data_IF_417747542117
#
_entry.id   IF_417747542117
#
_cell.length_a   1.000
_cell.length_b   1.000
_cell.length_c   1.000
_cell.angle_alpha   90.00
_cell.angle_beta   90.00
_cell.angle_gamma   90.00
#
_symmetry.space_group_name_H-M   'P 1'
#
loop_
_entity.id
_entity.type
_entity.pdbx_description
1 polymer ?
#
# COMPACT_ATOMS: atom_id res chain seq x y z
N UNK A 1 12.50 -17.81 -22.91
CA UNK A 1 13.01 -17.25 -21.90
C UNK A 1 12.46 -17.85 -20.55
N UNK A 2 13.61 -17.69 -19.88
CA UNK A 2 13.63 -18.56 -18.10
C UNK A 2 12.49 -17.49 -17.66
N UNK A 3 11.87 -18.23 -16.90
CA UNK A 3 11.15 -17.31 -15.75
C UNK A 3 11.96 -16.98 -14.85
N UNK A 4 12.55 -16.11 -14.37
CA UNK A 4 13.01 -15.03 -13.33
C UNK A 4 12.00 -15.26 -12.47
N UNK A 5 11.85 -16.07 -11.81
CA UNK A 5 11.08 -16.03 -10.44
C UNK A 5 11.76 -15.09 -9.42
N UNK A 6 11.54 -13.80 -9.37
CA UNK A 6 12.10 -12.83 -8.27
C UNK A 6 11.91 -13.49 -6.69
N UNK A 7 12.42 -14.69 -6.10
CA UNK A 7 12.36 -15.18 -5.24
C UNK A 7 12.87 -13.60 -4.45
N UNK A 8 12.15 -13.18 -3.46
CA UNK A 8 12.45 -12.32 -2.21
C UNK A 8 14.11 -13.23 -1.72
N UNK A 9 15.11 -12.97 -2.34
CA UNK A 9 16.59 -13.42 -2.04
C UNK A 9 16.48 -13.21 -0.56
N UNK A 10 17.15 -13.85 0.20
CA UNK A 10 17.78 -13.25 1.32
C UNK A 10 18.45 -12.39 1.39
N UNK A 11 19.32 -11.97 0.31
CA UNK A 11 20.18 -11.04 -0.80
C UNK A 11 19.34 -9.92 -0.38
N UNK A 12 18.49 -9.77 -1.05
CA UNK A 12 17.66 -8.65 -1.30
C UNK A 12 16.81 -8.04 -0.20
N UNK A 13 16.28 -9.03 1.17
CA UNK A 13 16.52 -8.82 2.25
C UNK A 13 17.75 -7.65 2.76
N UNK A 14 18.66 -8.60 2.62
CA UNK A 14 19.84 -7.85 3.61
C UNK A 14 20.10 -6.45 2.91
N UNK A 15 19.97 -6.29 1.51
CA UNK A 15 20.15 -4.99 0.70
C UNK A 15 19.20 -4.05 0.89
N UNK A 16 17.87 -4.58 1.56
CA UNK A 16 16.63 -3.77 2.32
C UNK A 16 17.48 -2.90 3.22
N UNK A 17 17.76 -3.84 3.95
CA UNK A 17 17.67 -3.73 5.76
C UNK A 17 19.02 -3.05 5.70
N UNK A 18 20.03 -3.07 4.99
CA UNK A 18 21.06 -2.26 4.61
C UNK A 18 21.31 -0.45 4.37
N UNK A 19 20.34 -0.73 3.64
CA UNK A 19 19.80 1.02 3.09
C UNK A 19 19.11 1.73 3.48
N UNK A 20 17.88 0.63 4.69
CA UNK A 20 17.21 1.48 5.78
C UNK A 20 18.50 2.10 6.83
N UNK A 21 19.41 0.91 7.08
CA UNK A 21 20.21 1.10 8.15
C UNK A 21 21.25 2.53 8.23
N UNK A 22 21.64 2.34 6.43
CA UNK A 22 22.83 3.53 6.08
C UNK A 22 21.84 5.41 5.65
N UNK A 23 20.76 4.63 5.90
CA UNK A 23 19.54 5.71 5.73
C UNK A 23 19.58 6.50 7.05
N UNK A 24 19.30 5.28 8.16
CA UNK A 24 18.92 6.09 9.15
C UNK A 24 20.60 6.57 10.40
N UNK A 25 21.80 5.75 9.73
CA UNK A 25 22.91 6.03 10.16
C UNK A 25 23.59 7.19 9.72
N UNK A 26 23.23 8.12 8.36
CA UNK A 26 24.00 9.02 7.97
C UNK A 26 24.35 10.13 8.39
N UNK A 27 24.77 10.96 8.97
CA UNK A 27 25.17 12.32 9.75
C UNK A 27 24.48 13.61 9.17
N UNK A 28 24.08 13.39 7.89
CA UNK A 28 23.28 14.14 7.04
C UNK A 28 21.79 14.44 7.13
N UNK A 29 21.14 13.48 7.06
CA UNK A 29 19.43 12.85 7.35
C UNK A 29 19.37 11.89 8.61
N UNK A 30 20.08 11.08 9.07
CA UNK A 30 19.89 10.03 10.14
C UNK A 30 18.91 10.53 11.26
N UNK A 31 19.69 11.88 11.78
CA UNK A 31 19.48 12.20 13.41
C UNK A 31 17.71 12.69 13.19
N UNK A 32 17.57 13.69 11.69
CA UNK A 32 16.53 14.75 11.85
C UNK A 32 15.59 12.88 11.38
N UNK A 33 15.83 11.75 10.71
CA UNK A 33 15.10 10.81 10.15
C UNK A 33 14.42 10.29 11.30
N UNK A 34 15.42 9.53 12.54
CA UNK A 34 15.46 9.02 13.95
C UNK A 34 14.25 9.82 14.53
N UNK A 35 14.11 11.39 14.38
CA UNK A 35 13.01 12.20 15.00
C UNK A 35 11.97 12.12 14.31
N UNK A 36 11.82 12.35 12.80
CA UNK A 36 10.37 12.03 12.39
C UNK A 36 9.72 10.93 12.59
N UNK A 37 10.53 9.81 12.74
CA UNK A 37 10.00 8.04 12.90
C UNK A 37 9.62 8.09 14.25
N UNK A 38 10.03 8.64 15.26
CA UNK A 38 9.78 8.72 16.64
C UNK A 38 8.46 9.64 17.17
N UNK A 39 8.20 10.67 16.40
CA UNK A 39 7.40 11.95 15.54
C UNK A 39 5.88 10.92 15.22
N UNK A 40 5.90 10.57 13.92
CA UNK A 40 5.41 9.02 13.79
C UNK A 40 4.55 7.48 14.61
N UNK A 41 5.71 7.35 15.23
CA UNK A 41 4.93 6.39 16.17
C UNK A 41 4.74 7.12 17.14
N UNK A 42 4.70 8.30 17.82
CA UNK A 42 3.93 8.72 19.17
C UNK A 42 2.35 9.10 18.21
N UNK A 43 2.44 9.95 16.92
CA UNK A 43 1.81 10.53 16.33
C UNK A 43 0.42 9.22 15.81
N UNK A 44 1.17 7.91 15.75
CA UNK A 44 -0.05 6.27 15.39
C UNK A 44 -0.21 6.25 16.93
N UNK A 45 0.32 6.17 17.62
CA UNK A 45 -0.03 5.89 19.04
C UNK A 45 -1.39 6.68 19.61
N UNK A 46 -1.35 7.89 19.24
CA UNK A 46 -2.28 9.06 19.23
C UNK A 46 -3.07 8.57 18.34
N UNK A 47 -2.91 8.41 17.50
CA UNK A 47 -4.53 7.66 16.33
C UNK A 47 -5.02 6.79 16.91
N UNK A 48 -4.67 5.46 17.14
CA UNK A 48 -5.16 4.02 17.69
C UNK A 48 -6.13 4.55 18.96
N UNK A 49 -5.22 5.32 19.91
CA UNK A 49 -5.64 5.75 21.16
C UNK A 49 -7.53 6.34 21.32
N UNK A 50 -7.13 7.44 20.57
CA UNK A 50 -8.04 8.35 20.16
C UNK A 50 -9.02 7.52 19.55
N UNK A 51 -9.02 6.47 18.76
CA UNK A 51 -10.17 5.41 17.95
C UNK A 51 -10.35 4.62 19.43
N UNK A 52 -9.72 4.48 20.51
CA UNK A 52 -9.97 3.67 21.37
C UNK A 52 -10.73 4.12 22.26
N UNK A 53 -10.67 5.90 22.31
CA UNK A 53 -11.55 6.41 23.13
C UNK A 53 -13.05 7.00 22.55
N UNK A 54 -12.52 7.02 21.18
CA UNK A 54 -14.15 6.97 20.26
C UNK A 54 -14.49 6.52 20.89
N UNK A 55 -14.14 4.70 20.42
CA UNK A 55 -15.38 3.71 20.46
C UNK A 55 -15.88 3.56 21.72
N UNK A 56 -15.27 4.23 23.46
CA UNK A 56 -15.83 4.43 24.21
C UNK A 56 -17.19 5.20 24.37
N UNK A 57 -16.94 6.69 23.64
CA UNK A 57 -17.65 7.79 23.97
C UNK A 57 -18.66 7.68 23.14
N UNK A 58 -18.61 7.19 22.01
CA UNK A 58 -19.71 6.34 20.72
C UNK A 58 -20.41 5.62 21.43
N UNK A 59 -20.40 4.77 22.56
CA UNK A 59 -21.07 3.48 23.22
C UNK A 59 -21.82 4.36 24.67
N UNK A 60 -21.39 5.76 24.99
CA UNK A 60 -21.76 6.48 26.50
C UNK A 60 -22.75 6.92 25.69
N UNK A 61 -22.43 7.94 24.43
CA UNK A 61 -23.41 8.43 23.63
C UNK A 61 -24.66 7.78 23.44
N UNK A 62 -24.42 6.70 23.18
CA UNK A 62 -25.55 5.37 22.09
C UNK A 62 -26.13 4.87 23.66
N UNK A 63 -26.09 5.01 25.24
CA UNK A 63 -26.52 4.61 25.98
C UNK A 63 -27.12 5.80 26.32
N UNK A 64 -26.44 7.18 26.14
CA UNK A 64 -27.75 8.48 26.79
C UNK A 64 -28.87 8.70 26.31
N UNK A 65 -28.49 8.10 24.90
CA UNK A 65 -29.69 8.56 23.71
C UNK A 65 -30.82 7.53 24.34
N UNK A 66 -30.49 5.78 24.88
CA UNK A 66 -31.42 4.92 24.78
C UNK A 66 -31.99 4.91 25.94
N UNK A 67 -31.33 5.52 27.44
CA UNK A 67 -31.78 6.24 28.50
C UNK A 67 -32.59 7.33 28.79
N UNK A 68 -32.84 8.25 27.70
CA UNK A 68 -33.64 9.58 27.66
C UNK A 68 -32.91 10.36 28.41
N UNK A 69 -31.33 9.88 28.90
CA UNK A 69 -30.92 11.42 29.64
C UNK A 69 -30.13 12.16 28.87
N UNK A 70 -30.86 13.61 28.74
CA UNK A 70 -30.30 14.66 27.92
C UNK A 70 -29.35 15.48 28.28
N UNK A 71 -28.86 15.27 29.62
CA UNK A 71 -27.72 15.47 30.10
C UNK A 71 -26.20 15.11 29.72
N UNK A 72 -26.39 14.07 30.19
CA UNK A 72 -25.32 12.50 29.31
C UNK A 72 -25.50 13.10 28.32
N UNK A 73 -26.24 13.21 27.21
CA UNK A 73 -26.13 12.94 25.92
C UNK A 73 -25.86 14.11 25.52
N UNK A 74 -25.88 15.71 25.90
CA UNK A 74 -25.00 16.33 25.46
C UNK A 74 -23.75 16.17 25.61
N UNK A 75 -23.19 16.33 26.88
CA UNK A 75 -21.88 16.03 27.66
C UNK A 75 -21.21 15.47 26.68
N UNK A 76 -21.57 13.87 26.64
CA UNK A 76 -21.05 13.17 25.51
C UNK A 76 -21.22 13.31 23.70
N UNK A 77 -22.12 14.56 23.55
CA UNK A 77 -22.06 14.45 22.12
C UNK A 77 -20.91 16.17 22.04
N UNK A 78 -20.83 16.88 23.32
CA UNK A 78 -19.51 17.53 23.16
C UNK A 78 -18.34 17.21 23.24
N UNK A 79 -18.26 16.06 23.73
CA UNK A 79 -16.85 15.06 24.14
C UNK A 79 -16.41 14.87 22.65
N UNK A 80 -17.56 13.90 21.77
CA UNK A 80 -17.13 13.38 20.29
C UNK A 80 -16.70 14.11 19.87
N UNK A 81 -17.35 15.58 19.80
CA UNK A 81 -16.73 16.49 19.22
C UNK A 81 -15.31 16.84 19.25
N UNK A 82 -14.85 16.84 20.88
CA UNK A 82 -13.57 16.96 20.91
C UNK A 82 -12.97 16.02 20.35
N UNK A 83 -13.22 14.86 20.66
CA UNK A 83 -11.91 13.88 20.23
C UNK A 83 -12.34 13.47 18.64
N UNK A 84 -13.12 14.13 17.91
CA UNK A 84 -13.29 14.09 16.68
C UNK A 84 -12.01 15.09 15.74
N UNK A 85 -12.39 16.68 16.75
CA UNK A 85 -11.19 17.49 16.20
C UNK A 85 -9.88 16.82 16.46
N UNK A 86 -9.61 16.78 17.89
CA UNK A 86 -8.11 15.60 18.01
C UNK A 86 -7.73 14.74 17.30
N UNK A 87 -8.81 13.77 16.78
CA UNK A 87 -8.17 12.75 15.85
C UNK A 87 -8.02 13.08 14.76
N UNK A 88 -8.64 14.64 14.01
CA UNK A 88 -8.45 15.31 12.97
C UNK A 88 -7.13 15.57 13.23
N UNK A 89 -6.56 16.69 14.17
CA UNK A 89 -5.30 17.35 14.11
C UNK A 89 -4.18 16.23 14.20
N UNK A 90 -4.07 15.00 14.96
CA UNK A 90 -3.25 13.95 15.10
C UNK A 90 -3.15 13.55 13.82
N UNK A 91 -4.00 13.30 12.69
CA UNK A 91 -4.07 12.07 11.38
C UNK A 91 -3.68 13.24 10.33
N UNK A 92 -3.81 14.72 10.91
CA UNK A 92 -3.53 15.55 9.32
C UNK A 92 -1.44 15.65 10.07
N UNK A 93 -1.13 15.99 11.14
CA UNK A 93 0.07 15.70 11.61
C UNK A 93 0.65 14.68 11.27
N UNK A 94 0.40 13.34 11.44
CA UNK A 94 0.68 11.98 11.22
C UNK A 94 0.98 11.91 9.41
N UNK A 95 0.18 12.47 9.06
CA UNK A 95 0.11 12.55 6.98
C UNK A 95 1.56 13.30 6.89
N UNK A 96 1.33 14.51 7.63
CA UNK A 96 2.73 15.60 7.22
C UNK A 96 4.12 14.95 7.46
N UNK A 97 3.84 14.48 8.74
CA UNK A 97 5.15 13.91 9.10
C UNK A 97 6.02 12.90 8.42
N UNK A 98 4.70 11.73 7.78
CA UNK A 98 5.00 10.93 6.70
C UNK A 98 5.29 11.21 5.30
N UNK A 99 4.92 12.46 5.12
CA UNK A 99 5.42 12.95 3.42
C UNK A 99 6.96 13.59 3.53
N UNK A 100 7.14 13.90 4.84
CA UNK A 100 8.40 14.65 4.82
C UNK A 100 9.52 14.11 5.39
N UNK A 101 8.96 12.90 6.01
CA UNK A 101 10.37 11.22 6.19
C UNK A 101 10.31 10.46 5.20
N UNK A 102 9.63 10.57 3.79
CA UNK A 102 9.65 10.05 2.63
C UNK A 102 10.55 10.92 1.60
N UNK A 103 10.01 12.06 1.84
CA UNK A 103 10.91 13.19 1.29
C UNK A 103 12.13 13.43 1.50
N UNK A 104 12.32 13.08 2.75
CA UNK A 104 13.61 13.38 3.38
C UNK A 104 14.71 11.77 3.10
N UNK A 105 14.02 10.84 2.91
CA UNK A 105 14.47 9.66 2.81
C UNK A 105 14.60 9.51 1.14
N UNK A 106 13.73 9.70 0.26
CA UNK A 106 14.31 10.08 -1.09
C UNK A 106 15.53 10.91 -1.97
N UNK A 107 15.43 12.20 -1.14
CA UNK A 107 16.22 12.86 -1.84
C UNK A 107 17.57 12.92 -1.01
N UNK A 108 17.55 11.75 0.25
CA UNK A 108 18.95 11.18 0.66
C UNK A 108 19.69 10.09 -0.95
N UNK A 109 18.47 9.15 -0.76
CA UNK A 109 19.17 7.98 -1.64
C UNK A 109 19.31 8.13 -2.75
N UNK A 110 18.57 9.67 -3.62
CA UNK A 110 18.87 10.22 -4.97
C UNK A 110 19.90 10.57 -4.90
N UNK A 111 20.55 11.82 -3.89
CA UNK A 111 21.77 12.16 -3.49
C UNK A 111 22.69 11.17 -3.30
N UNK A 112 22.70 9.99 -2.93
CA UNK A 112 24.22 9.06 -3.05
C UNK A 112 24.13 8.08 -3.96
N UNK A 113 22.77 7.95 -5.17
CA UNK A 113 23.04 7.43 -5.99
C UNK A 113 23.73 8.25 -7.59
N UNK A 114 23.11 9.49 -7.23
CA UNK A 114 23.95 10.39 -8.31
C UNK A 114 25.51 10.29 -8.15
N UNK A 115 25.99 10.70 -6.41
CA UNK A 115 27.17 10.99 -6.02
C UNK A 115 27.98 9.12 -6.89
N UNK A 116 27.16 7.97 -6.67
CA UNK A 116 27.85 7.16 -6.99
C UNK A 116 27.86 6.62 -8.61
N UNK A 117 26.85 7.24 -9.20
CA UNK A 117 26.60 7.55 -10.94
C UNK A 117 27.72 8.15 -11.34
N UNK A 118 28.15 9.30 -10.81
CA UNK A 118 29.06 10.22 -11.50
C UNK A 118 30.72 10.16 -10.55
N UNK A 119 30.64 8.97 -9.81
CA UNK A 119 32.07 8.59 -9.44
C UNK A 119 33.04 7.60 -10.54
N UNK A 120 33.97 7.92 -10.14
CA UNK A 120 35.26 6.88 -11.62
C UNK A 120 34.19 7.03 -12.95
N UNK A 121 33.83 8.15 -13.43
CA UNK A 121 33.02 7.52 -14.50
C UNK A 121 32.05 6.59 -15.02
N UNK A 122 31.49 6.04 -14.07
CA UNK A 122 30.57 4.92 -13.34
C UNK A 122 29.32 4.94 -14.98
N UNK A 123 29.17 6.05 -15.06
CA UNK A 123 27.80 6.69 -16.06
C UNK A 123 28.26 6.45 -17.66
N UNK A 124 30.20 6.36 -17.86
CA UNK A 124 30.45 6.23 -18.97
C UNK A 124 30.67 4.41 -19.13
N UNK A 125 31.28 3.83 -18.27
CA UNK A 125 31.09 2.35 -17.85
C UNK A 125 29.73 1.53 -18.05
N UNK A 126 28.75 2.46 -17.92
CA UNK A 126 27.66 1.39 -17.99
C UNK A 126 27.02 1.41 -19.18
N UNK A 127 26.95 2.73 -19.94
CA UNK A 127 26.69 2.90 -21.56
C UNK A 127 27.22 2.04 -22.52
N UNK A 128 28.98 2.12 -21.97
CA UNK A 128 29.67 0.79 -22.32
C UNK A 128 29.56 -0.41 -22.66
N UNK A 129 28.77 -1.03 -21.31
CA UNK A 129 28.59 -2.55 -21.10
C UNK A 129 27.22 -2.78 -21.47
N UNK A 130 26.46 -1.63 -21.27
CA UNK A 130 24.51 -2.03 -21.46
C UNK A 130 23.97 -2.83 -20.76
N UNK A 131 24.75 -2.86 -19.39
CA UNK A 131 24.40 -3.75 -18.20
C UNK A 131 23.44 -3.58 -17.54
N UNK A 132 22.84 -2.09 -17.31
CA UNK A 132 22.27 -1.71 -17.06
C UNK A 132 21.23 -0.46 -18.00
N UNK A 133 19.70 -1.07 -18.06
CA UNK A 133 18.78 0.11 -19.13
C UNK A 133 18.35 0.93 -18.40
N UNK A 134 18.01 2.38 -18.83
CA UNK A 134 17.86 3.72 -18.32
C UNK A 134 18.07 4.41 -16.81
N UNK A 135 19.33 4.11 -16.70
CA UNK A 135 20.05 4.63 -15.46
C UNK A 135 19.51 5.88 -14.93
N UNK A 136 18.71 6.75 -15.84
CA UNK A 136 18.49 8.33 -15.50
C UNK A 136 16.80 7.78 -15.37
N UNK A 137 16.01 7.04 -15.58
CA UNK A 137 14.67 6.11 -14.94
C UNK A 137 14.71 5.66 -13.51
N UNK A 138 15.53 5.22 -13.53
CA UNK A 138 16.34 4.15 -12.08
C UNK A 138 16.18 5.22 -11.25
N UNK A 139 17.33 6.61 -11.31
CA UNK A 139 18.01 7.48 -9.99
C UNK A 139 16.45 8.46 -10.24
N UNK A 140 15.49 8.88 -11.19
CA UNK A 140 14.54 9.64 -11.00
C UNK A 140 13.08 8.96 -10.70
N UNK A 141 12.59 7.85 -10.75
CA UNK A 141 11.20 7.23 -10.82
C UNK A 141 11.58 5.98 -9.61
N UNK A 142 12.29 5.42 -9.98
CA UNK A 142 12.32 3.92 -9.33
C UNK A 142 12.63 4.17 -7.91
N UNK A 143 13.54 5.20 -7.51
CA UNK A 143 14.06 5.62 -5.99
C UNK A 143 12.85 6.32 -5.21
N UNK A 144 12.27 7.31 -6.31
CA UNK A 144 11.08 7.47 -5.68
C UNK A 144 9.75 6.59 -5.22
N UNK A 145 9.80 5.46 -6.33
CA UNK A 145 8.46 4.70 -5.97
C UNK A 145 8.86 3.83 -4.83
N UNK A 146 10.57 3.45 -4.86
CA UNK A 146 11.23 2.04 -3.90
C UNK A 146 10.33 3.44 -2.23
N UNK A 147 11.32 4.62 -2.43
CA UNK A 147 11.15 5.57 -0.81
C UNK A 147 9.76 5.55 -0.46
N UNK A 148 9.06 5.38 -1.24
CA UNK A 148 7.28 6.05 -1.07
C UNK A 148 6.91 5.02 -0.64
N UNK A 149 6.99 3.77 -1.26
CA UNK A 149 6.09 2.55 -1.37
C UNK A 149 6.82 1.95 -0.38
N UNK A 150 7.98 1.99 0.23
CA UNK A 150 8.02 0.84 1.01
C UNK A 150 8.21 1.53 2.80
N UNK A 151 7.82 2.88 2.45
CA UNK A 151 8.16 3.75 4.06
C UNK A 151 6.25 3.56 4.13
N UNK A 152 5.29 3.62 3.12
CA UNK A 152 3.93 3.21 3.48
C UNK A 152 3.68 1.97 3.73
N UNK A 153 4.00 1.12 3.04
CA UNK A 153 4.09 -0.49 3.53
C UNK A 153 4.30 -0.82 4.66
N UNK A 154 5.87 0.11 5.66
CA UNK A 154 6.70 0.17 6.54
C UNK A 154 5.43 0.25 7.88
N UNK A 155 4.78 1.71 7.42
CA UNK A 155 3.80 2.43 8.38
C UNK A 155 2.53 1.76 8.33
N UNK A 156 2.07 0.88 7.13
CA UNK A 156 0.54 0.25 7.23
C UNK A 156 0.89 -1.03 8.05
N UNK A 157 2.07 -1.63 8.48
CA UNK A 157 2.07 -2.72 8.88
C UNK A 157 2.00 -2.51 10.64
N UNK A 158 3.19 -1.85 11.10
CA UNK A 158 3.52 -1.30 11.99
C UNK A 158 1.93 -0.64 12.70
N UNK A 159 1.13 0.41 11.97
CA UNK A 159 -0.23 0.45 12.55
C UNK A 159 -1.10 -0.37 12.50
N UNK A 160 -1.24 -1.67 11.71
CA UNK A 160 -2.34 -2.75 11.76
C UNK A 160 -1.95 -2.98 12.63
N UNK A 161 -0.80 -3.76 13.08
CA UNK A 161 0.10 -4.00 14.37
C UNK A 161 -0.94 -3.34 15.45
N UNK A 162 -0.53 -2.32 15.69
CA UNK A 162 -0.97 -1.65 16.82
C UNK A 162 -2.26 -1.56 17.13
N UNK A 163 -3.35 -1.66 15.81
CA UNK A 163 -4.51 -1.44 16.04
C UNK A 163 -5.11 -3.05 16.25
N UNK A 164 -4.28 -3.90 15.78
CA UNK A 164 -4.79 -5.09 15.86
C UNK A 164 -4.97 -5.53 17.74
N UNK A 165 -3.11 -4.64 18.62
CA UNK A 165 -2.96 -4.90 19.73
C UNK A 165 -4.76 -4.00 20.28
N UNK A 166 -4.32 -2.93 20.02
CA UNK A 166 -5.17 -2.20 21.15
C UNK A 166 -6.99 -2.86 20.86
N UNK A 167 -7.03 -2.93 19.59
CA UNK A 167 -8.91 -3.86 19.44
C UNK A 167 -8.79 -4.62 20.13
N UNK A 168 -8.23 -5.72 20.19
CA UNK A 168 -8.03 -7.26 21.13
C UNK A 168 -8.35 -7.04 22.06
N UNK A 169 -7.24 -5.89 22.54
CA UNK A 169 -7.70 -5.77 24.18
C UNK A 169 -9.43 -5.29 24.50
N UNK A 170 -9.60 -4.37 23.54
CA UNK A 170 -11.36 -3.88 23.76
C UNK A 170 -11.80 -5.05 23.41
N UNK A 171 -11.60 -6.30 22.92
CA UNK A 171 -12.75 -6.63 22.49
C UNK A 171 -12.54 -8.20 23.15
N UNK A 172 -11.27 -8.61 24.49
CA UNK A 172 -11.13 -9.57 25.63
C UNK A 172 -11.73 -8.93 26.47
N UNK A 173 -11.90 -7.42 26.59
CA UNK A 173 -12.68 -6.84 28.13
C UNK A 173 -14.11 -7.35 28.00
N UNK A 174 -14.59 -7.58 26.43
CA UNK A 174 -16.15 -7.43 26.49
C UNK A 174 -16.45 -9.30 26.53
N UNK A 175 -15.65 -10.33 25.70
CA UNK A 175 -15.91 -11.33 26.02
C UNK A 175 -14.72 -11.91 24.95
N UNK A 176 -13.96 -13.03 25.62
CA UNK A 176 -12.76 -13.92 25.05
C UNK A 176 -13.48 -14.40 23.73
N UNK A 177 -14.73 -15.06 24.26
CA UNK A 177 -14.90 -15.33 22.65
C UNK A 177 -15.40 -14.81 21.20
N UNK A 178 -15.59 -13.45 21.77
CA UNK A 178 -15.80 -12.53 20.32
C UNK A 178 -14.66 -12.23 19.63
N UNK A 179 -13.41 -12.62 20.68
CA UNK A 179 -11.93 -11.98 20.03
C UNK A 179 -11.46 -13.39 19.19
N UNK A 180 -11.84 -14.49 19.82
CA UNK A 180 -11.58 -15.77 19.10
C UNK A 180 -12.31 -16.17 17.54
N UNK A 181 -13.15 -16.05 17.89
CA UNK A 181 -14.51 -15.61 16.51
C UNK A 181 -13.90 -14.83 15.57
N UNK A 182 -13.53 -13.89 16.27
CA UNK A 182 -13.17 -12.18 15.26
C UNK A 182 -11.66 -12.84 14.54
N UNK A 183 -10.87 -13.57 15.02
CA UNK A 183 -9.46 -14.29 14.75
C UNK A 183 -9.49 -15.21 14.17
N UNK A 184 -10.52 -15.94 14.35
CA UNK A 184 -11.07 -17.53 13.40
C UNK A 184 -11.30 -16.80 11.73
N UNK A 185 -12.12 -15.87 12.26
CA UNK A 185 -13.22 -15.34 10.94
C UNK A 185 -12.35 -14.38 9.98
N UNK A 186 -11.34 -13.76 10.51
CA UNK A 186 -9.81 -12.44 9.66
C UNK A 186 -9.27 -14.07 8.95
N UNK A 187 -9.10 -15.29 9.81
CA UNK A 187 -7.73 -16.00 9.21
C UNK A 187 -8.63 -16.80 7.77
N UNK A 188 -10.09 -17.32 8.03
CA UNK A 188 -10.57 -17.81 7.25
C UNK A 188 -10.91 -16.35 6.11
N UNK A 189 -11.28 -15.54 6.16
CA UNK A 189 -11.14 -14.48 4.98
C UNK A 189 -10.14 -13.99 4.39
N UNK A 190 -8.63 -14.64 5.26
CA UNK A 190 -7.67 -13.92 4.54
C UNK A 190 -7.41 -15.21 3.73
N UNK A 191 -7.51 -16.41 3.82
CA UNK A 191 -7.52 -17.48 3.13
C UNK A 191 -8.09 -17.52 1.94
N UNK A 192 -9.40 -17.45 2.15
CA UNK A 192 -10.14 -17.29 1.23
C UNK A 192 -9.80 -16.54 0.00
N UNK A 193 -9.37 -15.39 0.39
CA UNK A 193 -9.07 -14.40 0.02
C UNK A 193 -7.49 -14.43 -1.35
N UNK A 194 -7.05 -14.86 -0.72
CA UNK A 194 -5.90 -15.61 -1.34
C UNK A 194 -6.32 -16.64 -2.41
N UNK A 195 -6.79 -17.14 -2.01
CA UNK A 195 -7.11 -18.67 -2.93
C UNK A 195 -7.87 -17.84 -4.07
N UNK A 196 -8.75 -17.29 -3.93
CA UNK A 196 -9.79 -16.56 -4.84
C UNK A 196 -8.86 -15.47 -5.95
N UNK A 197 -7.74 -14.69 -5.22
CA UNK A 197 -7.28 -13.60 -5.64
C UNK A 197 -5.30 -14.58 -6.33
N UNK A 198 -5.63 -15.36 -6.08
CA UNK A 198 -3.91 -15.94 -6.68
C UNK A 198 -3.85 -15.89 -7.65
N UNK A 199 -4.81 -16.00 -8.71
CA UNK A 199 -4.84 -15.80 -10.24
C UNK A 199 -4.53 -14.64 -10.53
N UNK A 200 -4.81 -13.37 -10.13
CA UNK A 200 -4.64 -11.94 -10.35
C UNK A 200 -2.80 -11.75 -10.26
N UNK A 201 -2.36 -12.64 -9.59
CA UNK A 201 -0.64 -12.43 -9.63
C UNK A 201 -0.33 -12.55 -10.85
N UNK A 202 -0.74 -13.87 -11.57
CA UNK A 202 -0.21 -14.55 -12.80
C UNK A 202 -0.62 -13.65 -13.75
N UNK A 203 -2.22 -12.71 -13.98
CA UNK A 203 -3.11 -12.13 -14.98
C UNK A 203 -2.35 -10.93 -15.17
N UNK A 204 -2.04 -10.34 -13.88
CA UNK A 204 -1.40 -8.55 -13.65
C UNK A 204 0.22 -8.69 -14.06
N UNK A 205 0.76 -9.82 -13.80
CA UNK A 205 2.36 -9.97 -15.06
C UNK A 205 1.73 -10.46 -16.34
N UNK A 206 1.65 -11.03 -16.79
CA UNK A 206 1.28 -11.37 -18.35
C UNK A 206 0.46 -9.57 -18.70
N UNK A 207 -0.34 -8.73 -18.15
CA UNK A 207 -0.56 -7.73 -18.64
C UNK A 207 0.27 -6.78 -18.55
N UNK A 208 1.33 -6.46 -18.00
CA UNK A 208 2.54 -5.87 -17.96
C UNK A 208 3.34 -6.41 -19.32
N UNK A 209 3.87 -7.24 -19.38
CA UNK A 209 4.13 -7.85 -20.80
C UNK A 209 3.21 -7.04 -21.97
N UNK A 210 1.85 -7.72 -22.00
CA UNK A 210 1.29 -6.93 -23.21
C UNK A 210 1.31 -5.48 -23.35
N UNK A 211 1.54 -4.76 -22.23
CA UNK A 211 1.75 -3.76 -22.06
C UNK A 211 2.83 -2.82 -22.84
N UNK A 212 3.94 -3.95 -22.33
CA UNK A 212 5.08 -3.51 -23.08
C UNK A 212 5.47 -4.01 -24.40
N UNK A 213 4.40 -4.80 -24.73
CA UNK A 213 4.84 -5.45 -26.23
C UNK A 213 3.88 -4.42 -27.06
N UNK A 214 2.99 -3.55 -26.72
CA UNK A 214 1.90 -2.59 -27.15
C UNK A 214 2.92 -1.59 -27.48
N UNK A 215 2.98 -1.19 -26.23
CA UNK A 215 4.58 0.31 -26.29
C UNK A 215 5.18 0.38 -27.47
N UNK A 216 5.99 -1.23 -27.73
CA UNK A 216 7.15 -1.80 -28.02
C UNK A 216 6.98 -0.94 -29.69
N UNK A 217 5.42 -2.01 -30.19
CA UNK A 217 5.01 -1.99 -31.44
C UNK A 217 4.58 0.18 -31.67
N UNK A 218 4.53 0.23 -31.14
CA UNK A 218 4.38 1.99 -31.13
C UNK A 218 5.59 2.62 -31.71
N UNK A 219 6.43 2.53 -30.55
CA UNK A 219 8.08 2.93 -29.95
C UNK A 219 8.87 2.42 -31.60
N UNK A 220 8.17 1.01 -31.89
CA UNK A 220 9.13 0.94 -33.41
C UNK A 220 8.37 1.88 -34.75
N UNK A 221 6.59 1.94 -34.54
CA UNK A 221 6.26 2.53 -35.84
C UNK A 221 6.75 4.40 -35.53
N UNK A 222 6.70 4.63 -34.40
CA UNK A 222 7.94 6.35 -34.20
C UNK A 222 9.29 6.28 -35.05
N UNK A 223 9.95 5.21 -34.56
CA UNK A 223 11.20 5.21 -35.09
C UNK A 223 12.00 5.50 -35.84
N UNK A 224 11.09 4.29 -36.99
CA UNK A 224 10.97 3.82 -38.06
C UNK A 224 9.84 4.56 -39.06
N UNK A 225 9.41 5.81 -38.70
CA UNK A 225 8.16 6.62 -39.41
C UNK A 225 8.27 6.93 -41.07
N UNK A 226 9.28 7.62 -41.03
CA UNK A 226 10.08 8.32 -42.80
C UNK A 226 10.23 6.73 -43.51
N UNK A 227 10.76 5.83 -42.71
CA UNK A 227 10.71 4.15 -43.56
C UNK A 227 9.49 3.44 -44.13
N UNK A 228 8.63 3.76 -42.74
CA UNK A 228 7.36 3.02 -43.10
C UNK A 228 6.31 3.91 -44.16
N UNK A 229 6.48 5.27 -43.92
CA UNK A 229 5.99 6.27 -45.07
C UNK A 229 6.70 6.21 -46.37
N UNK A 230 8.01 5.97 -46.69
CA UNK A 230 8.18 6.06 -47.85
C UNK A 230 7.95 4.53 -48.66
N UNK A 231 8.05 3.51 -47.73
CA UNK A 231 7.42 1.90 -48.14
C UNK A 231 5.75 1.97 -48.39
N UNK A 232 4.80 2.28 -48.15
CA UNK A 232 3.62 2.66 -47.70
C UNK A 232 2.99 1.71 -47.53
N UNK A 233 4.20 1.06 -45.94
CA UNK A 233 3.54 -0.08 -45.39
C UNK A 233 3.19 -0.13 -44.10
N UNK A 234 1.58 1.05 -44.13
CA UNK A 234 1.30 1.69 -42.79
C UNK A 234 0.38 0.37 -42.16
N UNK A 235 -0.66 -0.09 -43.41
CA UNK A 235 -1.69 -0.66 -43.13
C UNK A 235 -1.28 -2.45 -42.30
N UNK A 236 -0.21 -3.37 -42.31
CA UNK A 236 0.51 -4.46 -41.63
C UNK A 236 1.07 -3.61 -40.53
N UNK A 237 1.61 -2.41 -40.35
CA UNK A 237 2.01 -2.02 -38.85
C UNK A 237 0.67 -1.70 -38.08
N UNK A 238 0.29 -1.16 -38.27
CA UNK A 238 -1.33 -0.99 -37.67
C UNK A 238 -2.67 -2.06 -37.28
N UNK A 239 -2.02 -3.04 -38.42
CA UNK A 239 -2.84 -4.74 -37.69
C UNK A 239 -2.09 -5.29 -36.47
N UNK A 240 -0.65 -4.89 -36.83
CA UNK A 240 0.15 -5.69 -35.67
C UNK A 240 -0.29 -4.96 -34.44
N UNK A 241 -0.19 -3.08 -34.46
CA UNK A 241 -0.59 -2.72 -33.01
C UNK A 241 -2.36 -3.03 -32.43
N UNK A 242 -2.90 -3.57 -33.41
CA UNK A 242 -4.41 -3.43 -33.42
C UNK A 242 -4.61 -4.79 -32.78
N UNK A 243 -3.70 -5.99 -33.26
CA UNK A 243 -3.44 -7.34 -32.49
C UNK A 243 -3.07 -7.29 -31.45
N UNK A 244 -1.75 -6.64 -30.94
CA UNK A 244 -1.59 -6.34 -29.53
C UNK A 244 -2.00 -5.65 -28.35
N UNK A 245 -3.11 -4.46 -28.98
CA UNK A 245 -3.90 -3.73 -27.92
C UNK A 245 -5.35 -5.08 -27.54
N UNK A 246 -5.95 -5.82 -29.04
CA UNK A 246 -7.04 -6.80 -28.65
C UNK A 246 -6.04 -8.27 -27.74
N UNK A 247 -5.11 -8.25 -27.42
CA UNK A 247 -4.29 -8.96 -27.03
C UNK A 247 -4.18 -8.66 -25.43
N UNK A 248 -3.81 -7.38 -24.75
CA UNK A 248 -3.57 -6.36 -24.03
C UNK A 248 -5.19 -6.70 -23.48
N UNK A 249 -6.49 -5.72 -24.03
CA UNK A 249 -7.35 -5.84 -24.18
C UNK A 249 -8.40 -7.25 -23.08
N UNK A 250 -7.99 -8.22 -23.68
CA UNK A 250 -8.48 -9.54 -23.85
C UNK A 250 -7.78 -10.19 -22.57
N UNK A 251 -6.83 -9.71 -22.41
CA UNK A 251 -6.34 -10.19 -20.29
C UNK A 251 -7.21 -9.31 -19.87
N UNK A 252 -7.23 -8.33 -20.16
CA UNK A 252 -8.14 -7.09 -18.98
C UNK A 252 -9.22 -7.59 -18.76
N UNK A 253 -10.06 -8.04 -19.46
CA UNK A 253 -10.75 -8.68 -19.05
C UNK A 253 -11.07 -9.82 -18.62
N UNK A 254 -10.23 -10.86 -18.50
CA UNK A 254 -9.87 -11.92 -17.66
C UNK A 254 -9.95 -10.87 -16.06
N UNK A 255 -8.58 -10.20 -16.29
CA UNK A 255 -8.51 -9.36 -14.79
C UNK A 255 -9.99 -9.29 -14.37
N UNK A 256 -10.99 -8.30 -14.94
CA UNK A 256 -11.88 -8.05 -14.72
C UNK A 256 -12.82 -8.85 -13.90
N UNK A 257 -12.90 -9.97 -14.60
CA UNK A 257 -13.28 -10.83 -14.12
C UNK A 257 -13.28 -11.89 -13.15
N UNK A 258 -11.90 -12.03 -12.54
CA UNK A 258 -11.43 -12.33 -11.82
C UNK A 258 -11.74 -11.58 -10.67
N UNK A 259 -11.53 -10.33 -10.65
CA UNK A 259 -11.87 -8.95 -9.63
C UNK A 259 -13.43 -9.29 -9.21
N UNK A 260 -14.23 -9.66 -10.12
CA UNK A 260 -15.60 -9.16 -9.87
C UNK A 260 -15.90 -10.28 -8.91
N UNK A 261 -15.53 -11.31 -8.90
CA UNK A 261 -15.80 -12.62 -8.15
C UNK A 261 -14.75 -12.48 -6.92
N UNK A 262 -13.76 -11.81 -6.69
CA UNK A 262 -13.19 -11.85 -5.65
C UNK A 262 -13.72 -10.76 -5.08
N UNK A 263 -13.99 -9.73 -5.63
CA UNK A 263 -15.14 -8.50 -4.88
C UNK A 263 -16.49 -8.53 -4.10
N UNK A 264 -17.01 -10.02 -5.05
CA UNK A 264 -18.48 -10.44 -4.57
C UNK A 264 -17.99 -10.93 -3.40
N UNK A 265 -17.20 -12.07 -3.15
CA UNK A 265 -16.40 -12.64 -1.68
C UNK A 265 -16.30 -11.25 -0.95
N UNK A 266 -15.10 -10.53 -1.26
CA UNK A 266 -14.63 -9.43 0.21
C UNK A 266 -16.19 -8.49 0.53
N UNK A 267 -17.03 -8.30 -0.52
CA UNK A 267 -18.05 -7.15 0.01
C UNK A 267 -19.01 -8.31 0.81
N UNK A 268 -19.87 -9.24 0.27
CA UNK A 268 -19.94 -10.60 1.29
C UNK A 268 -19.39 -10.54 2.35
N UNK A 269 -17.97 -10.75 2.76
CA UNK A 269 -17.65 -11.02 4.41
C UNK A 269 -17.53 -9.56 4.48
N UNK A 270 -17.32 -8.47 4.40
CA UNK A 270 -17.22 -7.17 5.32
C UNK A 270 -18.71 -6.38 6.00
N UNK A 271 -19.82 -7.33 4.60
CA UNK A 271 -21.35 -7.12 5.21
C UNK A 271 -21.80 -8.04 6.93
N UNK A 272 -20.57 -8.87 6.31
CA UNK A 272 -21.06 -10.66 7.77
C UNK A 272 -20.45 -10.14 8.76
N UNK A 273 -19.15 -9.45 8.73
CA UNK A 273 -18.13 -8.97 10.03
C UNK A 273 -19.04 -8.06 10.73
N UNK A 274 -20.43 -7.34 10.45
CA UNK A 274 -20.64 -6.41 11.03
C UNK A 274 -21.90 -6.64 11.81
N UNK A 275 -22.46 -7.89 11.45
CA UNK A 275 -23.77 -9.01 11.87
C UNK A 275 -23.13 -10.00 13.12
N UNK A 276 -22.09 -10.40 12.80
CA UNK A 276 -21.68 -11.60 13.35
C UNK A 276 -21.04 -10.85 15.18
N UNK A 277 -20.57 -10.07 15.88
CA UNK A 277 -20.83 -9.16 16.79
C UNK A 277 -22.07 -9.10 17.21
N UNK A 278 -22.73 -8.76 16.93
CA UNK A 278 -24.52 -8.79 17.49
C UNK A 278 -24.76 -9.67 17.32
N UNK A 279 -24.60 -11.28 16.79
CA UNK A 279 -25.13 -12.49 16.70
C UNK A 279 -24.55 -13.20 18.10
N UNK A 280 -23.68 -12.88 18.49
CA UNK A 280 -22.52 -13.40 19.57
C UNK A 280 -22.97 -12.57 20.71
N UNK A 281 -23.16 -11.17 20.67
CA UNK A 281 -23.57 -10.84 22.52
C UNK A 281 -24.92 -10.68 22.43
N UNK A 282 -25.80 -10.96 21.63
CA UNK A 282 -27.40 -11.29 21.89
C UNK A 282 -27.43 -11.38 22.70
N UNK A 283 -27.26 -13.14 22.67
CA UNK A 283 -27.86 -14.14 23.31
C UNK A 283 -27.38 -13.87 25.37
N UNK A 284 -26.13 -13.12 24.93
CA UNK A 284 -25.75 -12.81 26.38
C UNK A 284 -26.94 -11.57 27.20
N UNK A 285 -27.36 -11.12 26.03
CA UNK A 285 -28.19 -10.24 26.53
C UNK A 285 -29.83 -10.26 27.14
N UNK A 286 -30.23 -11.51 26.34
CA UNK A 286 -31.83 -12.18 26.16
C UNK A 286 -31.48 -13.30 27.57
#
# INVERSE_FOLDING_TARGET
MERQKLPIDRHTWESFVQSVKLFLASEQAGRRAKWLFAALLLLMFGTNGLSVVNSYVARAFMTAIEHKEYETFVRMALLSVGVYAASTLVSVFYSYTEQRLGLLWRVWATRQSLFRYADHRVYFGLKMRGEIGNPDQRIADDIRGFTTSTLSFMLMLLNGSFTVVAFSGVMWSISPLLLLVSVLYALAGTLLTYTFGRQLIRLNYDQLDREANFRASLIYLRANAESVALSRREGPIIQLNLRNLSDLARNLLRIIRVNRNVNFFTTGYNWLIQIIPALLVAPLFM
#
